data_IF_482613043142
#
_entry.id   IF_482613043142
#
_cell.length_a   1.000
_cell.length_b   1.000
_cell.length_c   1.000
_cell.angle_alpha   90.00
_cell.angle_beta   90.00
_cell.angle_gamma   90.00
#
_symmetry.space_group_name_H-M   'P 1'
#
loop_
_entity.id
_entity.type
_entity.pdbx_description
1 polymer ?
#
# COMPACT_ATOMS: atom_id res chain seq x y z
N UNK A 1 -3.65 -3.40 -13.51
CA UNK A 1 -2.88 -2.69 -14.43
C UNK A 1 -3.24 -1.19 -15.00
N UNK A 2 -4.70 -1.54 -16.06
CA UNK A 2 -5.36 -0.50 -15.96
C UNK A 2 -4.88 0.87 -14.89
N UNK A 3 -5.68 0.42 -14.16
CA UNK A 3 -5.63 1.75 -12.91
C UNK A 3 -4.37 1.92 -12.91
N UNK A 4 -3.51 1.06 -12.79
CA UNK A 4 -1.64 1.38 -11.86
C UNK A 4 -1.25 2.55 -13.56
N UNK A 5 -1.94 2.06 -14.59
CA UNK A 5 -1.51 3.22 -15.85
C UNK A 5 -2.34 4.50 -15.51
N UNK A 6 -3.53 3.97 -15.38
CA UNK A 6 -4.21 5.41 -15.12
C UNK A 6 -3.93 6.71 -13.96
N UNK A 7 -3.06 5.71 -12.86
CA UNK A 7 -2.26 6.69 -11.91
C UNK A 7 -1.11 7.30 -11.95
N UNK A 8 -0.68 6.48 -12.82
CA UNK A 8 0.83 6.75 -13.72
C UNK A 8 0.75 7.84 -14.68
N UNK A 9 0.01 8.05 -15.39
CA UNK A 9 -0.79 8.92 -16.26
C UNK A 9 -1.12 10.46 -15.67
N UNK A 10 -2.02 10.23 -14.41
CA UNK A 10 -1.79 11.23 -13.51
C UNK A 10 -0.94 11.82 -13.00
N UNK A 11 -0.11 11.47 -12.17
CA UNK A 11 1.23 11.28 -11.40
C UNK A 11 2.12 12.29 -12.67
N UNK A 12 2.70 11.81 -13.62
CA UNK A 12 3.62 12.28 -14.73
C UNK A 12 2.62 13.37 -15.54
N UNK A 13 1.59 13.75 -14.86
CA UNK A 13 0.61 15.05 -15.56
C UNK A 13 0.16 14.65 -16.87
N UNK A 14 -0.52 13.43 -17.52
CA UNK A 14 -0.63 13.06 -18.64
C UNK A 14 -2.13 13.30 -18.87
N UNK A 15 -2.64 12.72 -19.71
CA UNK A 15 -4.22 12.90 -19.79
C UNK A 15 -4.44 11.28 -19.53
N UNK A 16 -5.78 10.94 -18.70
CA UNK A 16 -5.74 9.73 -18.45
C UNK A 16 -5.89 8.84 -19.47
N UNK A 17 -5.56 7.51 -18.87
CA UNK A 17 -5.91 6.32 -20.31
C UNK A 17 -5.15 6.70 -21.49
N UNK A 18 -3.58 7.41 -21.46
CA UNK A 18 -2.98 7.43 -22.53
C UNK A 18 -1.43 7.12 -22.33
N UNK A 19 -1.44 5.99 -20.89
CA UNK A 19 -0.39 5.00 -20.73
C UNK A 19 -0.77 3.87 -21.48
N UNK A 20 0.33 3.33 -22.03
CA UNK A 20 0.24 2.04 -22.72
C UNK A 20 0.60 0.94 -22.68
N UNK A 21 1.63 1.12 -21.76
CA UNK A 21 2.48 0.27 -20.92
C UNK A 21 3.26 0.43 -19.41
N UNK A 22 3.64 -0.30 -18.46
CA UNK A 22 4.18 0.20 -17.09
C UNK A 22 6.08 -0.04 -17.39
N UNK A 23 6.38 1.38 -18.30
CA UNK A 23 7.75 1.27 -18.35
C UNK A 23 8.95 1.77 -16.98
N UNK A 24 10.05 1.89 -16.82
CA UNK A 24 10.65 2.67 -15.52
C UNK A 24 9.89 3.37 -15.13
N UNK A 25 9.28 4.80 -15.76
CA UNK A 25 9.42 6.08 -15.27
C UNK A 25 7.70 5.72 -14.65
N UNK A 26 6.92 4.71 -15.28
CA UNK A 26 5.87 4.62 -14.71
C UNK A 26 6.07 3.80 -13.30
N UNK A 27 6.74 2.68 -13.10
CA UNK A 27 7.54 2.16 -11.94
C UNK A 27 7.63 2.67 -10.91
N UNK A 28 8.79 4.01 -11.30
CA UNK A 28 9.45 4.55 -10.64
C UNK A 28 8.15 5.69 -9.75
N UNK A 29 7.38 6.18 -10.40
CA UNK A 29 6.22 7.14 -9.79
C UNK A 29 5.37 5.99 -9.40
N UNK A 30 4.42 5.36 -9.38
CA UNK A 30 4.14 4.20 -8.79
C UNK A 30 4.74 3.88 -7.25
N UNK A 31 6.29 3.14 -7.30
CA UNK A 31 7.51 3.22 -6.19
C UNK A 31 7.11 4.45 -5.07
N UNK A 32 7.63 5.82 -5.71
CA UNK A 32 7.79 6.62 -5.31
C UNK A 32 6.01 7.21 -4.00
N UNK A 33 5.50 6.95 -4.81
CA UNK A 33 3.79 7.61 -4.57
C UNK A 33 3.48 6.09 -3.20
N UNK A 34 3.82 5.13 -3.42
CA UNK A 34 3.99 3.86 -2.28
C UNK A 34 4.68 4.07 -1.18
N UNK A 35 5.39 4.78 -1.78
CA UNK A 35 6.79 4.89 -0.31
C UNK A 35 6.40 6.24 0.29
N UNK A 36 5.56 7.12 -0.43
CA UNK A 36 4.80 8.26 0.32
C UNK A 36 3.94 7.77 1.39
N UNK A 37 2.68 7.30 0.23
CA UNK A 37 1.47 6.45 1.34
C UNK A 37 2.15 5.74 2.28
N UNK A 38 2.05 4.82 2.54
CA UNK A 38 3.02 3.92 3.52
C UNK A 38 3.99 4.69 4.26
N UNK A 39 4.43 5.80 4.01
CA UNK A 39 5.62 6.34 5.20
C UNK A 39 4.43 7.31 6.12
N UNK A 40 3.62 7.81 5.35
CA UNK A 40 2.57 8.64 6.22
C UNK A 40 1.78 7.89 7.00
N UNK A 41 1.07 6.84 6.39
CA UNK A 41 0.18 6.02 6.89
C UNK A 41 1.53 5.57 8.32
N UNK A 42 2.25 4.78 8.38
CA UNK A 42 3.60 4.16 8.87
C UNK A 42 3.34 5.32 10.69
N UNK A 43 4.02 6.47 10.16
CA UNK A 43 4.73 7.38 10.85
C UNK A 43 3.12 8.04 11.30
N UNK A 44 1.86 8.08 11.20
CA UNK A 44 0.53 8.40 11.83
C UNK A 44 0.32 7.53 13.05
N UNK A 45 0.68 5.89 12.80
CA UNK A 45 0.62 4.81 13.86
C UNK A 45 1.83 4.79 14.62
N UNK A 46 3.31 5.10 14.43
CA UNK A 46 4.09 5.18 14.97
C UNK A 46 3.72 6.22 15.83
N UNK A 47 3.06 7.71 15.76
CA UNK A 47 2.51 8.73 16.90
C UNK A 47 1.85 8.46 17.23
N UNK A 48 0.52 7.94 16.76
CA UNK A 48 -0.59 7.24 18.13
C UNK A 48 -0.35 6.03 18.84
N UNK A 49 0.42 5.05 18.60
CA UNK A 49 0.44 4.16 19.60
C UNK A 49 2.33 4.63 20.14
N UNK A 50 2.87 5.41 19.90
CA UNK A 50 4.11 6.22 20.66
C UNK A 50 4.97 5.15 20.59
N UNK A 51 5.38 4.46 19.43
CA UNK A 51 6.59 3.99 18.96
C UNK A 51 7.11 4.37 18.11
N UNK A 52 8.34 3.55 18.05
CA UNK A 52 9.20 4.15 16.67
C UNK A 52 9.22 3.03 15.72
N UNK A 53 8.75 3.00 14.46
CA UNK A 53 8.72 2.14 13.51
C UNK A 53 9.56 2.83 12.00
N UNK A 54 10.48 1.82 12.24
CA UNK A 54 11.85 1.91 11.26
C UNK A 54 11.29 1.21 9.97
N UNK A 55 11.12 2.33 8.91
CA UNK A 55 10.31 1.88 7.76
C UNK A 55 11.34 0.97 6.62
N UNK A 56 11.38 -0.21 6.14
CA UNK A 56 12.55 -0.96 5.54
C UNK A 56 11.42 -0.84 3.94
N UNK A 57 12.77 -0.21 3.13
CA UNK A 57 12.32 0.15 1.98
C UNK A 57 11.39 -0.76 1.16
N UNK A 58 9.84 -0.04 0.97
CA UNK A 58 9.04 -0.71 0.04
C UNK A 58 10.00 -1.92 -1.29
N UNK A 59 8.83 -2.70 -1.24
CA UNK A 59 9.09 -4.20 -2.51
C UNK A 59 7.93 -3.65 -3.69
N UNK A 60 8.30 -3.89 -4.76
CA UNK A 60 7.28 -3.20 -5.92
C UNK A 60 7.48 -4.93 -6.90
N UNK A 61 5.74 -5.74 -6.55
CA UNK A 61 5.52 -6.79 -7.39
C UNK A 61 4.18 -6.17 -8.88
N UNK A 62 4.54 -6.38 -9.70
CA UNK A 62 3.57 -6.77 -10.59
C UNK A 62 2.87 -8.17 -10.81
N UNK A 63 1.69 -8.50 -10.76
CA UNK A 63 1.56 -10.49 -10.96
C UNK A 63 0.31 -10.14 -11.07
N UNK A 64 -0.49 -11.56 -11.60
CA UNK A 64 -2.05 -11.39 -11.06
C UNK A 64 -2.33 -10.83 -9.76
N UNK A 65 -3.59 -9.97 -9.09
CA UNK A 65 -3.58 -9.76 -7.89
C UNK A 65 -3.90 -10.99 -6.83
N UNK A 66 -4.45 -12.03 -7.67
CA UNK A 66 -4.03 -13.78 -6.64
C UNK A 66 -3.36 -13.89 -6.52
N UNK A 67 -2.01 -14.04 -7.24
CA UNK A 67 -0.58 -14.43 -7.03
C UNK A 67 0.26 -13.43 -5.83
N UNK A 68 -0.60 -12.18 -5.58
CA UNK A 68 0.27 -11.46 -4.66
C UNK A 68 -0.58 -11.31 -4.04
N UNK A 69 -1.82 -11.41 -3.66
CA UNK A 69 -2.34 -11.78 -2.54
C UNK A 69 -1.91 -13.05 -1.54
N UNK A 70 -2.05 -14.03 -2.54
CA UNK A 70 -1.41 -14.90 -1.96
C UNK A 70 -0.51 -15.21 -1.26
N UNK A 71 0.47 -15.33 -2.24
CA UNK A 71 1.85 -14.93 -1.37
C UNK A 71 2.51 -14.34 0.37
N UNK A 72 1.28 -13.02 -0.32
CA UNK A 72 1.22 -11.92 1.36
C UNK A 72 0.29 -12.87 2.38
N UNK A 73 -0.76 -13.21 1.87
CA UNK A 73 -1.86 -14.30 3.01
C UNK A 73 -0.62 -15.65 4.01
N UNK A 74 0.04 -16.45 2.72
CA UNK A 74 0.80 -17.20 3.03
C UNK A 74 2.05 -17.12 4.24
N UNK A 75 2.37 -15.97 4.33
CA UNK A 75 3.57 -14.83 5.05
C UNK A 75 2.63 -14.73 6.36
N UNK A 76 1.74 -14.28 6.26
CA UNK A 76 0.61 -13.84 7.25
C UNK A 76 0.70 -15.32 8.37
N UNK A 77 -0.10 -16.19 7.75
CA UNK A 77 0.00 -17.30 8.23
C UNK A 77 0.88 -18.19 8.63
N UNK A 78 1.76 -17.91 8.42
CA UNK A 78 3.08 -18.36 9.16
C UNK A 78 3.35 -17.33 10.64
N UNK A 79 2.33 -16.10 10.65
CA UNK A 79 2.87 -15.63 11.92
C UNK A 79 1.90 -15.48 13.17
N UNK A 80 0.32 -15.93 12.58
CA UNK A 80 -0.65 -15.91 13.33
C UNK A 80 -1.66 -16.52 12.33
N UNK A 81 -2.50 -16.65 13.31
CA UNK A 81 -3.76 -17.25 12.86
C UNK A 81 -5.28 -16.14 12.70
N UNK A 82 -4.50 -14.31 12.65
CA UNK A 82 -5.47 -13.42 12.68
C UNK A 82 -4.89 -12.21 11.79
N UNK A 83 -5.59 -11.65 10.62
CA UNK A 83 -5.28 -11.26 10.30
C UNK A 83 -6.10 -9.92 9.89
N UNK A 84 -5.49 -8.48 10.37
CA UNK A 84 -5.35 -7.20 10.22
C UNK A 84 -5.96 -6.74 9.12
N UNK A 85 -6.73 -6.23 8.50
CA UNK A 85 -6.79 -5.25 7.22
C UNK A 85 -7.25 -4.39 7.21
N UNK A 86 -6.94 -3.41 6.77
CA UNK A 86 -7.72 -1.70 6.08
C UNK A 86 -7.47 -1.57 4.94
N UNK A 87 -8.31 -1.08 4.23
CA UNK A 87 -8.49 -0.73 2.85
C UNK A 87 -8.39 0.78 2.82
N UNK A 88 -8.40 1.71 1.80
CA UNK A 88 -8.13 2.55 1.71
C UNK A 88 -8.45 3.07 0.23
N UNK A 89 -9.50 4.22 0.09
CA UNK A 89 -9.86 4.41 -1.44
C UNK A 89 -9.58 5.47 -1.61
N UNK A 90 -8.73 6.07 -2.76
CA UNK A 90 -8.40 7.43 -3.63
C UNK A 90 -8.86 7.89 -4.56
N UNK A 91 -9.15 9.61 -3.77
CA UNK A 91 -9.69 10.34 -4.92
C UNK A 91 -8.72 11.39 -5.39
N UNK A 92 -8.85 11.71 -6.40
CA UNK A 92 -7.51 12.45 -6.99
C UNK A 92 -8.43 13.53 -7.99
N UNK A 93 -8.66 14.72 -7.97
CA UNK A 93 -9.21 15.45 -9.03
C UNK A 93 -10.74 15.13 -9.73
N UNK A 94 -11.10 14.69 -8.42
CA UNK A 94 -12.53 14.43 -8.89
C UNK A 94 -13.17 12.67 -9.03
N UNK A 95 -11.59 12.36 -9.26
CA UNK A 95 -11.38 10.41 -9.89
C UNK A 95 -11.20 9.78 -8.81
N UNK A 96 -12.18 8.92 -8.66
CA UNK A 96 -12.04 7.47 -7.57
C UNK A 96 -10.91 6.88 -8.31
N UNK A 97 -9.69 6.60 -7.95
CA UNK A 97 -8.72 5.81 -8.04
C UNK A 97 -9.52 4.06 -6.94
N UNK A 98 -9.14 2.97 -7.96
CA UNK A 98 -9.65 1.79 -7.43
C UNK A 98 -8.16 0.86 -7.27
N UNK A 99 -7.62 2.05 -5.79
CA UNK A 99 -6.64 1.70 -5.26
C UNK A 99 -6.87 1.01 -3.53
N UNK A 100 -5.86 -0.12 -3.51
CA UNK A 100 -6.13 -0.60 -2.32
C UNK A 100 -4.82 -1.20 -1.26
N UNK A 101 -4.79 -0.18 -0.30
CA UNK A 101 -3.57 0.22 0.24
C UNK A 101 -4.11 -1.26 1.54
N UNK A 102 -3.35 -1.82 1.64
CA UNK A 102 -3.12 -3.13 3.09
C UNK A 102 -2.05 -3.02 3.62
N UNK A 103 -2.76 -3.04 5.06
CA UNK A 103 -1.72 -3.24 6.67
C UNK A 103 -2.03 -4.48 7.21
N UNK A 104 -0.54 -5.23 7.50
CA UNK A 104 -0.88 -6.48 7.57
C UNK A 104 0.29 -6.48 9.16
N UNK A 105 -0.12 -5.95 10.26
CA UNK A 105 0.42 -5.88 11.29
C UNK A 105 1.14 -7.18 11.55
N UNK A 106 1.74 -7.43 12.32
CA UNK A 106 2.88 -8.89 13.48
C UNK A 106 2.05 -8.68 14.63
N UNK A 107 1.65 -9.77 15.12
CA UNK A 107 1.13 -10.14 16.08
C UNK A 107 1.79 -9.29 17.56
N UNK A 108 2.74 -8.66 17.32
CA UNK A 108 3.14 -7.55 18.53
C UNK A 108 3.19 -6.34 18.48
N UNK A 109 2.74 -5.99 16.57
CA UNK A 109 2.12 -4.81 16.68
C UNK A 109 0.50 -4.56 16.72
N UNK A 110 -0.54 -5.96 16.62
CA UNK A 110 -1.37 -6.50 17.42
C UNK A 110 -1.81 -5.99 18.69
N UNK A 111 -1.01 -6.20 19.45
CA UNK A 111 -0.90 -6.57 20.99
C UNK A 111 -0.96 -4.98 21.57
N UNK A 112 -0.09 -3.62 20.51
CA UNK A 112 0.06 -2.61 21.12
C UNK A 112 -1.18 -1.50 20.47
N UNK A 113 -1.72 -2.07 19.25
CA UNK A 113 -3.06 -1.57 18.91
C UNK A 113 -4.13 -2.09 19.38
N UNK A 114 -4.44 -2.78 20.26
CA UNK A 114 -5.16 -3.17 21.41
C UNK A 114 -5.27 -2.65 22.65
N UNK A 115 -4.51 -2.66 23.12
CA UNK A 115 -3.88 -1.76 24.40
C UNK A 115 -3.91 -0.73 24.22
N UNK A 116 -3.92 0.13 22.95
CA UNK A 116 -4.11 1.71 22.99
C UNK A 116 -5.57 2.16 22.58
N UNK A 117 -6.15 1.21 21.79
CA UNK A 117 -7.65 1.04 22.19
C UNK A 117 -8.68 1.63 23.26
N UNK A 118 -8.23 0.75 24.21
CA UNK A 118 -8.82 0.82 25.79
C UNK A 118 -8.75 1.78 26.35
#
# INVERSE_FOLDING_TARGET
QEDALKLADLLLGREVGTGTAIGDMERSCLEETGNIITSAFVNSWATWLDVRIGPSSPSFVLDLPQAVLQSVISEQAALGDEIFFARTDFLVDDQWLEWVFLLLPSPSAMRLIETSCS
#
